data_IF_875195066453
#
_entry.id   IF_875195066453
#
_cell.length_a   1.000
_cell.length_b   1.000
_cell.length_c   1.000
_cell.angle_alpha   90.00
_cell.angle_beta   90.00
_cell.angle_gamma   90.00
#
_symmetry.space_group_name_H-M   'P 1'
#
loop_
_entity.id
_entity.type
_entity.pdbx_description
1 polymer ?
#
# COMPACT_ATOMS: atom_id res chain seq x y z
N UNK A 1 -13.35 9.67 -11.33
CA UNK A 1 -12.80 9.91 -12.90
C UNK A 1 -13.33 11.21 -13.54
N UNK A 2 -12.21 11.80 -13.99
CA UNK A 2 -13.03 12.71 -14.62
C UNK A 2 -13.39 12.42 -16.26
N UNK A 3 -14.58 12.62 -16.96
CA UNK A 3 -14.95 11.80 -17.92
C UNK A 3 -14.17 11.80 -19.40
N UNK A 4 -13.61 12.99 -19.46
CA UNK A 4 -12.68 12.97 -20.15
C UNK A 4 -10.97 12.47 -20.43
N UNK A 5 -11.14 12.23 -19.55
CA UNK A 5 -10.03 11.14 -19.38
C UNK A 5 -10.59 9.48 -20.01
N UNK A 6 -11.78 9.40 -19.91
CA UNK A 6 -12.25 8.12 -20.72
C UNK A 6 -11.82 7.64 -22.18
N UNK A 7 -12.14 9.20 -23.02
CA UNK A 7 -11.72 9.43 -23.95
C UNK A 7 -10.45 9.55 -24.83
N UNK A 8 -9.30 9.74 -23.76
CA UNK A 8 -7.67 10.24 -24.17
C UNK A 8 -7.20 8.83 -24.36
N UNK A 9 -6.71 9.00 -25.81
CA UNK A 9 -6.16 8.69 -26.92
C UNK A 9 -4.86 7.93 -26.68
N UNK A 10 -4.41 7.95 -25.44
CA UNK A 10 -2.96 7.93 -25.42
C UNK A 10 -3.16 7.83 -23.72
N UNK A 11 -3.59 6.89 -23.15
CA UNK A 11 -4.09 6.67 -21.39
C UNK A 11 -4.91 5.26 -21.29
N UNK A 12 -4.02 4.39 -20.37
CA UNK A 12 -4.53 3.67 -20.23
C UNK A 12 -5.19 3.64 -18.25
N UNK A 13 -6.03 3.41 -18.15
CA UNK A 13 -6.63 3.81 -16.65
C UNK A 13 -6.95 2.27 -15.50
N UNK A 14 -6.46 2.45 -14.71
CA UNK A 14 -6.16 1.22 -14.23
C UNK A 14 -7.17 1.47 -12.69
N UNK A 15 -7.82 0.72 -12.04
CA UNK A 15 -8.70 1.20 -10.57
C UNK A 15 -7.47 0.96 -9.52
N UNK A 16 -5.89 1.48 -9.33
CA UNK A 16 -5.21 1.40 -8.27
C UNK A 16 -4.75 0.13 -8.05
N UNK A 17 -4.54 -0.45 -9.06
CA UNK A 17 -3.81 -2.00 -8.74
C UNK A 17 -2.62 -2.31 -8.65
N UNK A 18 -1.84 -1.33 -8.90
CA UNK A 18 -0.46 -0.98 -8.97
C UNK A 18 0.45 -2.11 -7.24
N UNK A 19 -0.26 -1.94 -6.76
CA UNK A 19 0.21 -2.90 -5.10
C UNK A 19 -0.60 -4.23 -5.45
N UNK A 20 -1.62 -4.76 -6.38
CA UNK A 20 -2.49 -5.38 -6.62
C UNK A 20 -2.42 -6.69 -6.36
N UNK A 21 -0.84 -7.63 -6.41
CA UNK A 21 -0.56 -9.20 -6.92
C UNK A 21 -0.43 -9.40 -5.30
N UNK A 22 -0.81 -11.13 -5.71
CA UNK A 22 -0.61 -11.49 -4.65
C UNK A 22 0.63 -11.63 -3.82
N UNK A 23 2.02 -11.49 -4.77
CA UNK A 23 3.31 -11.42 -4.19
C UNK A 23 3.22 -10.19 -2.88
N UNK A 24 2.37 -8.89 -3.42
CA UNK A 24 2.51 -7.80 -3.19
C UNK A 24 2.08 -7.82 -2.15
N UNK A 25 1.16 -8.13 -1.81
CA UNK A 25 -0.28 -7.93 -0.67
C UNK A 25 0.40 -8.91 0.72
N UNK A 26 0.58 -9.82 0.16
CA UNK A 26 1.18 -11.05 1.28
C UNK A 26 2.23 -9.94 2.40
N UNK A 27 2.98 -9.51 1.19
CA UNK A 27 4.57 -8.50 2.31
C UNK A 27 3.79 -7.33 2.64
N UNK A 28 2.87 -7.25 2.10
CA UNK A 28 2.38 -5.74 2.96
C UNK A 28 1.56 -6.30 4.03
N UNK A 29 0.81 -7.71 4.19
CA UNK A 29 0.03 -7.96 5.25
C UNK A 29 1.25 -8.67 6.37
N UNK A 30 1.81 -9.22 5.92
CA UNK A 30 3.09 -9.56 6.77
C UNK A 30 4.00 -8.48 7.37
N UNK A 31 4.30 -7.39 6.99
CA UNK A 31 4.98 -5.93 7.27
C UNK A 31 4.08 -5.50 8.58
N UNK A 32 2.69 -5.49 7.76
CA UNK A 32 1.95 -4.77 9.26
C UNK A 32 1.88 -5.36 10.80
N UNK A 33 1.34 -6.86 10.30
CA UNK A 33 0.96 -7.77 11.53
C UNK A 33 2.42 -7.83 12.39
N UNK A 34 3.75 -7.51 11.80
CA UNK A 34 4.79 -7.78 12.05
C UNK A 34 4.59 -6.31 13.23
N UNK A 35 4.76 -5.52 12.72
CA UNK A 35 4.62 -4.07 13.09
C UNK A 35 3.87 -3.96 14.23
N UNK A 36 2.22 -4.61 14.18
CA UNK A 36 1.59 -5.04 15.29
C UNK A 36 2.18 -5.80 16.32
N UNK A 37 2.72 -6.37 16.21
CA UNK A 37 3.17 -7.44 17.05
C UNK A 37 4.41 -6.63 17.95
N UNK A 38 5.26 -5.99 17.78
CA UNK A 38 6.59 -5.27 17.92
C UNK A 38 5.71 -4.40 18.89
N UNK A 39 4.86 -3.96 18.52
CA UNK A 39 4.40 -2.66 19.03
C UNK A 39 3.27 -3.40 20.45
N UNK A 40 3.00 -4.27 20.39
CA UNK A 40 2.23 -5.43 21.82
C UNK A 40 3.50 -6.24 22.58
N UNK A 41 4.87 -6.10 21.84
CA UNK A 41 5.96 -6.65 23.08
C UNK A 41 6.21 -5.26 23.23
N UNK A 42 6.39 -4.44 23.53
CA UNK A 42 6.82 -2.89 23.75
C UNK A 42 8.24 -2.76 22.99
N UNK A 43 8.04 -3.19 21.94
CA UNK A 43 9.37 -2.64 21.03
C UNK A 43 8.63 -1.61 20.21
N UNK A 44 10.18 -0.68 19.01
CA UNK A 44 9.96 -0.44 18.31
C UNK A 44 9.41 -0.69 16.54
N UNK A 45 7.86 -0.63 15.96
CA UNK A 45 8.15 -1.06 14.80
C UNK A 45 8.87 -0.36 13.88
N UNK A 46 9.79 -1.29 13.05
CA UNK A 46 10.52 -0.66 11.90
C UNK A 46 10.56 0.20 10.55
N UNK A 47 8.59 0.37 10.85
CA UNK A 47 8.56 1.39 9.52
C UNK A 47 7.53 2.67 10.20
N UNK A 48 8.25 2.70 11.47
CA UNK A 48 7.26 3.89 12.84
C UNK A 48 7.08 5.37 11.61
N UNK A 49 5.97 5.89 11.13
CA UNK A 49 6.46 7.16 10.77
C UNK A 49 6.63 8.01 11.83
N UNK A 50 7.58 8.94 12.18
CA UNK A 50 7.62 9.98 13.28
C UNK A 50 7.30 11.26 12.27
N UNK A 51 6.62 12.61 13.32
CA UNK A 51 6.41 13.57 12.73
C UNK A 51 7.65 14.63 12.61
N UNK A 52 8.24 15.16 11.83
CA UNK A 52 9.56 16.22 11.68
C UNK A 52 9.29 17.19 12.64
#
# INVERSE_FOLDING_TARGET
MHPRLLSAPRTVLLPHIGSGSIATRTRMATLACEGAVAVLAGERPHNLVVNG
#
